data_IF_685697836177
#
_entry.id   IF_685697836177
#
_cell.length_a   1.000
_cell.length_b   1.000
_cell.length_c   1.000
_cell.angle_alpha   90.00
_cell.angle_beta   90.00
_cell.angle_gamma   90.00
#
_symmetry.space_group_name_H-M   'P 1'
#
loop_
_entity.id
_entity.type
_entity.pdbx_description
1 polymer ?
#
# COMPACT_ATOMS: atom_id res chain seq x y z
N UNK A 1 22.25 25.59 -10.94
CA UNK A 1 21.94 24.42 -11.66
C UNK A 1 23.98 23.53 -11.59
N UNK A 2 24.31 23.57 -10.61
CA UNK A 2 25.08 22.80 -10.19
C UNK A 2 25.21 21.20 -10.07
N UNK A 3 24.19 21.06 -9.94
CA UNK A 3 23.80 19.50 -9.42
C UNK A 3 23.18 18.53 -10.40
N UNK A 4 22.45 19.41 -11.42
CA UNK A 4 21.60 19.03 -12.57
C UNK A 4 22.64 17.84 -13.51
N UNK A 5 23.89 17.63 -13.37
CA UNK A 5 24.32 16.91 -14.27
C UNK A 5 25.38 15.89 -13.08
N UNK A 6 25.17 15.78 -11.79
CA UNK A 6 25.92 15.09 -11.29
C UNK A 6 25.08 14.77 -9.84
N UNK A 7 23.75 14.09 -10.39
CA UNK A 7 22.64 13.52 -9.94
C UNK A 7 21.79 12.66 -10.81
N UNK A 8 21.70 11.92 -10.20
CA UNK A 8 20.79 10.60 -11.80
C UNK A 8 19.42 9.91 -10.20
N UNK A 9 18.19 9.81 -10.53
CA UNK A 9 17.06 9.45 -9.59
C UNK A 9 16.95 7.91 -10.21
N UNK A 10 16.89 6.55 -8.83
CA UNK A 10 16.92 5.65 -9.15
C UNK A 10 15.28 5.67 -8.50
N UNK A 11 14.14 4.97 -8.96
CA UNK A 11 13.47 4.74 -7.98
C UNK A 11 13.35 3.02 -7.69
N UNK A 12 13.70 2.72 -6.23
CA UNK A 12 13.09 1.48 -5.67
C UNK A 12 12.68 0.22 -6.76
N UNK A 13 13.18 -0.71 -7.12
CA UNK A 13 12.31 -1.90 -7.86
C UNK A 13 12.43 -2.81 -6.87
N UNK A 14 11.07 -3.95 -6.90
CA UNK A 14 10.93 -5.08 -6.20
C UNK A 14 10.78 -6.22 -6.92
N UNK A 15 11.41 -7.49 -7.18
CA UNK A 15 11.52 -8.91 -7.63
C UNK A 15 9.81 -9.39 -7.28
N UNK A 16 9.17 -9.04 -8.13
CA UNK A 16 8.13 -9.44 -7.91
C UNK A 16 7.73 -10.71 -7.95
N UNK A 17 8.47 -11.70 -8.74
CA UNK A 17 8.32 -13.67 -8.77
C UNK A 17 8.56 -13.53 -7.42
N UNK A 18 9.58 -12.84 -6.41
CA UNK A 18 10.03 -13.15 -5.26
C UNK A 18 8.92 -12.98 -4.91
N UNK A 19 8.04 -12.28 -4.61
CA UNK A 19 6.74 -11.81 -3.91
C UNK A 19 5.96 -12.89 -3.73
N UNK A 20 5.36 -13.71 -5.15
CA UNK A 20 4.44 -14.43 -5.66
C UNK A 20 5.31 -15.70 -4.58
N UNK A 21 6.22 -16.00 -4.95
CA UNK A 21 7.22 -17.39 -4.11
C UNK A 21 6.37 -17.09 -2.76
N UNK A 22 7.44 -16.24 -2.38
CA UNK A 22 6.60 -15.98 -0.80
C UNK A 22 5.35 -16.31 -0.64
N UNK A 23 4.41 -15.29 -1.33
CA UNK A 23 2.56 -15.40 -0.89
C UNK A 23 2.37 -17.18 -1.12
N UNK A 24 2.80 -17.63 -1.76
CA UNK A 24 2.68 -19.41 -1.93
C UNK A 24 2.97 -20.10 -0.91
N UNK A 25 3.98 -19.33 0.29
CA UNK A 25 4.58 -20.23 1.23
C UNK A 25 3.57 -20.17 2.36
N UNK A 26 2.72 -19.59 2.14
CA UNK A 26 1.35 -19.27 3.60
C UNK A 26 -0.02 -20.41 2.74
N UNK A 27 -0.46 -21.10 2.98
CA UNK A 27 -1.50 -21.75 2.81
C UNK A 27 -2.89 -21.47 3.08
N UNK A 28 -2.62 -20.71 3.92
CA UNK A 28 -4.14 -20.12 4.52
C UNK A 28 -4.67 -19.34 3.61
N UNK A 29 -6.11 -19.32 3.88
CA UNK A 29 -7.17 -18.52 3.16
C UNK A 29 -7.44 -16.88 3.74
N UNK A 30 -7.42 -15.68 3.12
CA UNK A 30 -7.80 -14.58 3.52
C UNK A 30 -8.85 -13.96 3.10
N UNK A 31 -9.49 -13.19 3.49
CA UNK A 31 -10.70 -12.41 2.61
C UNK A 31 -11.08 -10.99 3.26
N UNK A 32 -10.17 -10.51 3.46
CA UNK A 32 -10.34 -9.28 3.57
C UNK A 32 -10.61 -7.89 2.53
N UNK A 33 -11.12 -6.63 2.71
CA UNK A 33 -11.38 -5.87 1.54
C UNK A 33 -10.18 -5.35 1.47
N UNK A 34 -9.81 -4.37 2.91
CA UNK A 34 -8.76 -3.58 2.80
C UNK A 34 -7.16 -4.02 3.46
N UNK A 35 -6.24 -3.85 2.99
CA UNK A 35 -4.89 -4.31 4.31
C UNK A 35 -4.45 -2.72 4.21
N UNK A 36 -4.01 -2.76 5.67
CA UNK A 36 -2.97 -1.66 5.87
C UNK A 36 -1.24 -3.00 6.33
N UNK A 37 -0.35 -2.16 5.38
CA UNK A 37 1.19 -2.98 5.48
C UNK A 37 1.98 -1.85 6.17
N UNK A 38 2.39 -1.57 7.12
CA UNK A 38 3.79 -0.65 8.01
C UNK A 38 3.44 -0.48 9.16
N UNK A 39 4.43 -0.50 9.70
CA UNK A 39 5.03 0.52 11.39
C UNK A 39 3.78 1.05 11.70
N UNK A 40 3.27 0.94 13.09
CA UNK A 40 2.38 1.97 13.76
C UNK A 40 3.00 2.76 14.44
N UNK A 41 3.58 4.28 13.65
CA UNK A 41 4.29 5.63 14.09
C UNK A 41 3.44 6.61 13.94
N UNK A 42 3.63 7.91 14.52
CA UNK A 42 3.46 9.02 14.23
C UNK A 42 3.48 8.95 12.58
N UNK A 43 4.33 8.31 11.93
CA UNK A 43 4.89 8.82 10.76
C UNK A 43 3.51 8.43 9.77
N UNK A 44 3.61 6.97 10.05
CA UNK A 44 2.27 6.51 9.44
C UNK A 44 1.05 7.04 9.51
N UNK A 45 0.68 7.73 10.73
CA UNK A 45 -0.71 8.08 10.70
C UNK A 45 -2.07 6.99 11.22
N UNK A 46 -1.63 6.19 12.45
CA UNK A 46 -2.64 4.85 12.75
C UNK A 46 -3.99 5.22 13.17
N UNK A 47 -3.82 6.07 14.31
CA UNK A 47 -5.47 7.18 14.31
C UNK A 47 -5.91 7.63 12.97
N UNK A 48 -5.65 7.88 12.32
CA UNK A 48 -6.31 8.49 10.96
C UNK A 48 -6.85 6.69 9.96
N UNK A 49 -5.85 6.07 10.09
CA UNK A 49 -6.33 5.04 9.15
C UNK A 49 -7.33 4.14 10.11
N UNK A 50 -7.43 4.36 11.43
CA UNK A 50 -8.91 3.65 12.14
C UNK A 50 -10.23 4.72 12.15
N UNK A 51 -9.85 5.86 12.06
CA UNK A 51 -10.77 6.68 11.50
C UNK A 51 -11.62 6.38 10.00
N UNK A 52 -10.60 6.51 9.19
CA UNK A 52 -10.84 5.86 7.90
C UNK A 52 -11.56 4.38 7.65
N UNK A 53 -10.70 3.84 8.36
CA UNK A 53 -11.71 2.28 8.43
C UNK A 53 -13.06 2.24 9.04
N UNK A 54 -13.24 2.82 10.42
CA UNK A 54 -14.46 3.02 11.16
C UNK A 54 -15.79 3.69 10.28
N UNK A 55 -15.25 4.64 8.92
CA UNK A 55 -16.35 5.28 8.00
C UNK A 55 -16.29 4.69 7.30
N UNK A 56 -15.28 3.81 6.54
CA UNK A 56 -15.88 2.63 5.28
C UNK A 56 -16.66 1.46 5.92
N UNK A 57 -16.60 1.27 7.49
CA UNK A 57 -17.52 0.26 7.72
C UNK A 57 -19.39 0.63 8.12
N UNK A 58 -19.12 2.17 8.24
CA UNK A 58 -20.23 2.46 8.39
C UNK A 58 -20.91 2.97 6.99
N UNK A 59 -19.99 3.17 6.16
CA UNK A 59 -20.75 3.62 4.30
C UNK A 59 -20.93 1.60 3.77
N UNK A 60 -20.24 0.55 4.29
CA UNK A 60 -20.57 -0.49 4.09
C UNK A 60 -20.72 -1.66 5.00
N UNK A 61 -21.40 -2.07 5.83
CA UNK A 61 -21.30 -2.71 7.24
C UNK A 61 -20.57 -3.98 6.86
N UNK A 62 -20.87 -4.53 5.78
CA UNK A 62 -19.94 -5.92 5.64
C UNK A 62 -18.00 -5.62 4.83
N UNK A 63 -17.98 -4.31 5.39
CA UNK A 63 -16.51 -4.29 4.64
C UNK A 63 -15.50 -4.49 5.69
N UNK A 64 -14.58 -5.59 5.67
CA UNK A 64 -13.37 -6.07 6.35
C UNK A 64 -11.75 -5.47 5.84
N UNK A 65 -11.42 -5.22 7.42
CA UNK A 65 -9.31 -4.81 6.70
C UNK A 65 -8.58 -5.68 8.02
N UNK A 66 -7.63 -5.61 7.20
CA UNK A 66 -6.44 -6.17 8.19
C UNK A 66 -5.65 -5.30 8.37
N UNK A 67 -4.42 -5.10 9.73
CA UNK A 67 -3.96 -4.34 9.78
C UNK A 67 -2.96 -4.94 10.61
N UNK A 68 -1.78 -5.08 9.17
CA UNK A 68 -0.57 -5.94 9.48
C UNK A 68 0.62 -4.67 9.71
N UNK A 69 1.29 -4.93 11.31
CA UNK A 69 2.45 -4.40 11.60
C UNK A 69 2.28 -3.98 13.10
N UNK A 70 3.42 -3.46 13.30
CA UNK A 70 4.37 -3.16 15.16
C UNK A 70 4.46 -2.03 15.00
N UNK A 71 4.29 -1.44 16.58
CA UNK A 71 5.23 -0.06 16.57
C UNK A 71 4.57 0.72 17.63
N UNK A 72 4.78 2.26 18.19
CA UNK A 72 4.74 3.27 19.41
C UNK A 72 3.21 3.22 19.52
N UNK A 73 2.67 3.22 18.35
CA UNK A 73 0.94 3.35 18.53
C UNK A 73 0.24 2.04 18.44
N UNK A 74 0.83 0.95 18.53
CA UNK A 74 0.17 -0.57 18.38
C UNK A 74 -1.30 -0.51 19.28
N UNK A 75 -1.14 -0.09 20.34
CA UNK A 75 -1.76 -0.28 21.90
C UNK A 75 -3.33 0.65 21.44
N UNK A 76 -2.92 1.81 21.02
CA UNK A 76 -3.40 2.71 20.56
C UNK A 76 -4.57 2.40 19.75
N UNK A 77 -4.07 1.80 18.73
CA UNK A 77 -4.92 1.34 17.44
C UNK A 77 -5.65 0.35 18.04
N UNK A 78 -5.71 -0.60 18.76
CA UNK A 78 -6.42 -1.58 19.62
C UNK A 78 -7.85 -1.12 20.17
N UNK A 79 -7.02 0.04 21.16
CA UNK A 79 -8.10 0.94 21.83
C UNK A 79 -9.46 1.10 21.19
N UNK A 80 -8.90 1.65 19.61
CA UNK A 80 -9.52 2.79 18.56
C UNK A 80 -10.38 1.95 18.17
N UNK A 81 -9.71 1.10 18.08
CA UNK A 81 -10.90 -0.31 17.28
C UNK A 81 -12.07 -0.92 17.98
N UNK A 82 -11.68 -0.55 19.18
CA UNK A 82 -13.02 -1.01 20.40
C UNK A 82 -13.28 0.06 20.28
N UNK A 83 -13.11 1.43 20.64
CA UNK A 83 -14.25 2.34 20.79
C UNK A 83 -14.65 2.76 19.80
N UNK A 84 -14.34 2.35 18.60
CA UNK A 84 -15.46 3.02 17.09
C UNK A 84 -16.21 1.57 17.25
N UNK A 85 -16.04 0.55 17.82
CA UNK A 85 -16.75 -0.83 17.74
C UNK A 85 -17.49 -1.59 16.59
N UNK A 86 -15.49 -1.81 15.68
CA UNK A 86 -15.14 -1.99 14.26
C UNK A 86 -14.52 -3.29 14.73
N UNK A 87 -14.19 -3.94 15.91
CA UNK A 87 -13.52 -5.28 16.07
C UNK A 87 -14.36 -6.54 15.42
N UNK A 88 -15.52 -6.43 14.86
CA UNK A 88 -15.73 -7.44 14.36
C UNK A 88 -15.37 -7.56 12.36
N UNK A 89 -15.00 -6.38 12.31
CA UNK A 89 -14.80 -6.06 10.66
C UNK A 89 -12.92 -5.85 10.55
N UNK A 90 -12.12 -5.30 11.67
CA UNK A 90 -11.42 -4.60 10.93
C UNK A 90 -9.96 -5.94 12.26
N UNK A 91 -9.27 -6.70 11.49
CA UNK A 91 -8.56 -7.54 12.44
C UNK A 91 -6.92 -6.66 12.85
N UNK A 92 -6.58 -6.50 13.71
CA UNK A 92 -5.12 -6.21 14.21
C UNK A 92 -4.91 -7.79 14.20
N UNK A 93 -3.39 -7.48 13.11
CA UNK A 93 -2.30 -8.93 13.32
C UNK A 93 -1.37 -9.02 14.10
N UNK A 94 -0.74 -7.70 14.23
CA UNK A 94 0.18 -7.58 14.62
C UNK A 94 1.73 -7.57 13.09
N UNK A 95 2.75 -7.72 14.10
CA UNK A 95 4.20 -8.00 12.91
C UNK A 95 3.99 -9.45 12.21
N UNK A 96 4.18 -9.63 11.11
CA UNK A 96 4.11 -10.81 10.13
C UNK A 96 5.81 -10.15 9.13
N UNK A 97 6.12 -11.85 9.41
CA UNK A 97 7.44 -11.66 8.21
C UNK A 97 6.70 -11.75 7.29
N UNK A 98 6.06 -12.87 6.44
CA UNK A 98 5.28 -12.87 4.88
C UNK A 98 3.87 -12.09 4.84
N UNK A 99 3.74 -10.94 4.74
CA UNK A 99 2.20 -10.64 4.69
C UNK A 99 1.88 -10.87 3.27
N UNK A 100 2.60 -11.09 2.06
CA UNK A 100 2.20 -10.88 1.39
C UNK A 100 1.01 -12.38 0.75
N UNK A 101 0.58 -13.22 1.27
CA UNK A 101 -0.45 -13.59 0.76
C UNK A 101 -1.99 -12.86 1.43
N UNK A 102 -2.04 -12.37 2.39
CA UNK A 102 -2.74 -11.51 2.96
C UNK A 102 -2.83 -10.59 1.76
N UNK A 103 -1.92 -9.81 1.53
CA UNK A 103 -1.92 -8.44 0.59
C UNK A 103 -2.34 -8.37 -0.91
N UNK A 104 -1.80 -10.26 -1.28
CA UNK A 104 -2.04 -10.65 -2.55
C UNK A 104 -3.96 -11.15 -2.37
N UNK A 105 -4.45 -11.40 -1.64
CA UNK A 105 -5.96 -11.70 -1.34
C UNK A 105 -6.81 -10.19 -1.29
N UNK A 106 -6.23 -9.68 -0.90
CA UNK A 106 -7.11 -7.75 -0.51
C UNK A 106 -7.39 -7.36 -1.59
N UNK A 107 -8.95 -6.84 -1.95
CA UNK A 107 -9.08 -5.95 -2.93
C UNK A 107 -8.70 -4.50 -2.80
N UNK A 108 -7.93 -4.37 -1.65
CA UNK A 108 -7.06 -2.90 -2.17
C UNK A 108 -5.91 -2.76 -0.63
N UNK A 109 -4.92 -2.16 -0.91
CA UNK A 109 -4.46 -1.36 0.38
C UNK A 109 -4.76 -0.18 0.82
N UNK A 110 -4.60 0.34 2.14
CA UNK A 110 -5.15 2.20 2.78
C UNK A 110 -3.45 2.16 3.13
N UNK A 111 -3.41 3.36 2.86
CA UNK A 111 -1.88 3.95 3.68
C UNK A 111 -2.70 5.40 4.17
N UNK A 112 -2.64 5.79 5.76
CA UNK A 112 -2.61 7.08 5.37
C UNK A 112 -1.80 8.42 6.06
N UNK A 113 -0.18 7.68 5.77
CA UNK A 113 0.89 8.59 6.28
C UNK A 113 0.70 9.91 6.16
N UNK A 114 1.67 10.59 6.74
CA UNK A 114 1.91 11.94 7.13
C UNK A 114 3.00 12.45 6.15
N UNK A 115 4.22 11.58 5.70
CA UNK A 115 4.77 11.74 4.65
C UNK A 115 5.52 10.27 4.07
N UNK A 116 6.14 10.40 3.31
CA UNK A 116 6.58 9.03 2.72
C UNK A 116 7.77 10.07 1.79
N UNK A 117 8.69 9.13 1.86
CA UNK A 117 9.59 8.73 0.23
C UNK A 117 8.86 8.05 -0.83
N UNK A 118 9.15 7.07 -0.89
CA UNK A 118 8.57 5.54 -1.50
C UNK A 118 8.73 4.08 -0.67
N UNK A 119 7.41 4.19 -0.49
CA UNK A 119 6.96 3.33 0.85
C UNK A 119 6.99 1.98 0.27
N UNK A 120 8.01 0.88 0.80
CA UNK A 120 7.75 -0.42 -0.14
C UNK A 120 7.08 -1.26 0.42
N UNK A 121 6.00 -1.27 0.99
CA UNK A 121 4.92 -1.70 1.10
C UNK A 121 3.86 -1.06 -0.05
N UNK A 122 3.69 -0.10 -0.68
CA UNK A 122 2.93 0.50 -1.44
C UNK A 122 3.76 0.01 -3.02
N UNK A 123 4.95 -0.25 -2.91
CA UNK A 123 5.54 -0.67 -4.51
C UNK A 123 5.12 -2.45 -4.66
N UNK A 124 5.33 -2.87 -3.25
CA UNK A 124 4.90 -4.49 -2.97
C UNK A 124 3.10 -4.33 -3.53
N UNK A 125 2.19 -4.05 -3.10
CA UNK A 125 0.82 -3.84 -3.15
C UNK A 125 1.23 -3.75 -5.04
N UNK A 126 1.67 -2.56 -5.14
CA UNK A 126 1.61 -2.60 -7.19
C UNK A 126 1.50 -3.19 -7.84
N UNK A 127 3.42 -4.14 -7.04
CA UNK A 127 3.64 -5.36 -7.94
C UNK A 127 2.99 -6.35 -7.46
N UNK A 128 1.76 -6.62 -6.72
CA UNK A 128 1.36 -7.95 -6.87
C UNK A 128 -0.40 -7.66 -7.48
N UNK A 129 -0.50 -6.34 -7.90
CA UNK A 129 -1.81 -5.80 -8.44
C UNK A 129 -2.66 -5.46 -7.62
N UNK A 130 -2.34 -5.13 -6.07
CA UNK A 130 -3.10 -4.75 -5.50
C UNK A 130 -3.00 -2.62 -5.89
N UNK A 131 -4.67 -2.27 -5.89
CA UNK A 131 -4.67 -0.79 -5.97
C UNK A 131 -4.47 -0.20 -4.55
N UNK A 132 -4.50 0.64 -4.52
CA UNK A 132 -3.99 1.68 -3.33
C UNK A 132 -5.00 3.01 -3.36
N UNK A 133 -5.26 2.97 -1.72
CA UNK A 133 -6.31 4.34 -1.52
C UNK A 133 -5.15 5.11 -0.67
N UNK A 134 -4.87 6.02 -0.21
CA UNK A 134 -4.08 6.55 0.30
C UNK A 134 -4.05 8.27 0.33
N UNK A 135 -3.56 8.90 1.35
CA UNK A 135 -2.88 10.42 1.69
C UNK A 135 -2.02 10.59 0.31
N UNK A 136 -1.96 12.11 -0.29
CA UNK A 136 -0.79 12.65 -1.82
C UNK A 136 0.05 13.05 -0.95
N UNK A 137 1.01 12.07 -0.47
CA UNK A 137 2.08 12.37 0.11
C UNK A 137 3.29 12.40 -0.83
N UNK A 138 4.46 12.56 -0.92
CA UNK A 138 5.42 12.72 -1.72
C UNK A 138 5.45 11.39 -2.62
N UNK A 139 5.81 10.45 -2.17
CA UNK A 139 6.10 9.20 -2.96
C UNK A 139 5.14 8.19 -3.06
N UNK A 140 4.08 8.99 -2.75
CA UNK A 140 2.25 8.13 -3.68
C UNK A 140 1.92 9.01 -4.42
N UNK A 141 1.96 10.24 -4.57
CA UNK A 141 1.94 10.90 -5.57
C UNK A 141 2.81 10.85 -7.02
N UNK A 142 3.73 10.38 -6.63
CA UNK A 142 4.61 9.45 -7.77
C UNK A 142 4.20 8.05 -8.59
N UNK A 143 3.52 7.55 -7.64
CA UNK A 143 3.39 6.16 -7.73
C UNK A 143 1.60 5.64 -8.11
N UNK A 144 0.97 6.50 -7.78
CA UNK A 144 -0.64 6.53 -8.31
C UNK A 144 -1.21 7.27 -8.94
N UNK A 145 -1.81 6.90 -9.78
CA UNK A 145 -2.83 7.75 -11.02
C UNK A 145 -4.07 7.99 -10.74
N UNK A 146 -4.99 8.67 -10.32
CA UNK A 146 -6.21 8.41 -9.70
C UNK A 146 -7.19 7.75 -10.94
N UNK A 147 -8.00 6.77 -10.45
CA UNK A 147 -8.78 5.80 -10.91
C UNK A 147 -8.14 5.12 -12.15
N UNK A 148 -6.58 4.93 -12.17
CA UNK A 148 -6.09 4.05 -12.83
C UNK A 148 -5.37 2.85 -12.09
N UNK A 149 -4.60 3.26 -10.62
CA UNK A 149 -4.40 1.89 -10.04
C UNK A 149 -4.65 2.26 -8.88
N UNK A 150 -5.38 2.83 -8.07
CA UNK A 150 -5.55 3.67 -7.27
C UNK A 150 -6.54 4.99 -6.92
N UNK A 151 -6.77 5.59 -5.69
CA UNK A 151 -6.84 6.95 -5.23
C UNK A 151 -5.96 7.88 -4.14
N UNK A 152 -6.41 8.92 -4.43
CA UNK A 152 -5.71 10.00 -3.58
C UNK A 152 -6.03 10.93 -2.97
N UNK A 153 -6.00 10.93 -1.00
CA UNK A 153 -6.83 12.36 -0.83
C UNK A 153 -6.55 12.25 0.25
N UNK A 154 -6.96 13.71 0.94
CA UNK A 154 -6.50 14.33 1.88
C UNK A 154 -7.93 14.31 3.11
N UNK A 155 -9.13 13.95 2.23
CA UNK A 155 -10.05 14.03 3.01
C UNK A 155 -10.58 12.35 3.21
N UNK A 156 -10.74 12.07 4.55
CA UNK A 156 -11.00 10.98 5.57
C UNK A 156 -12.33 10.37 4.79
N UNK A 157 -13.52 11.05 4.56
CA UNK A 157 -14.30 10.76 4.17
C UNK A 157 -14.66 10.10 2.31
N UNK A 158 -13.57 10.93 1.69
CA UNK A 158 -13.41 10.67 0.44
C UNK A 158 -12.63 9.54 0.68
N UNK A 159 -11.57 8.93 1.18
CA UNK A 159 -10.79 7.82 1.06
C UNK A 159 -11.27 6.86 1.62
N UNK A 160 -12.72 6.60 2.66
CA UNK A 160 -13.48 5.80 3.01
C UNK A 160 -14.69 5.24 2.23
N UNK A 161 -14.92 6.21 1.46
CA UNK A 161 -16.25 6.22 0.63
C UNK A 161 -14.87 5.21 -0.55
N UNK A 162 -13.87 5.52 -1.22
CA UNK A 162 -12.92 4.90 -2.10
C UNK A 162 -12.92 3.44 -2.16
N UNK A 163 -12.75 2.98 -0.65
CA UNK A 163 -12.40 2.13 0.07
C UNK A 163 -14.02 1.25 0.30
N UNK A 164 -14.75 1.74 -0.23
CA UNK A 164 -16.21 1.22 0.13
C UNK A 164 -17.00 0.78 -1.38
N UNK A 165 -16.09 1.89 -2.35
CA UNK A 165 -16.62 1.27 -3.65
C UNK A 165 -15.63 0.30 -4.26
N UNK A 166 -14.38 0.12 -3.78
CA UNK A 166 -13.73 -0.94 -4.29
C UNK A 166 -14.02 -2.02 -3.84
N UNK A 167 -14.11 -1.89 -2.56
CA UNK A 167 -14.74 -3.44 -1.66
C UNK A 167 -15.73 -3.95 -2.50
N UNK A 168 -16.75 -3.27 -2.78
CA UNK A 168 -18.50 -3.65 -3.20
C UNK A 168 -18.43 -3.71 -4.73
N UNK A 169 -17.91 -2.87 -5.31
CA UNK A 169 -17.75 -2.98 -6.73
C UNK A 169 -16.54 -3.93 -7.58
N UNK A 170 -16.50 -5.23 -7.65
CA UNK A 170 -15.13 -6.04 -8.55
C UNK A 170 -14.95 -5.99 -9.88
N UNK A 171 -15.54 -5.30 -10.63
CA UNK A 171 -15.88 -4.36 -11.67
C UNK A 171 -14.74 -3.03 -11.67
N UNK A 172 -14.81 -2.76 -10.52
CA UNK A 172 -14.05 -0.93 -10.47
C UNK A 172 -12.37 -1.56 -9.93
N UNK A 173 -12.37 -2.76 -9.09
CA UNK A 173 -11.84 -3.35 -8.18
C UNK A 173 -10.54 -4.17 -9.20
N UNK A 174 -11.22 -4.86 -9.97
CA UNK A 174 -10.86 -5.53 -11.33
C UNK A 174 -9.58 -4.76 -12.28
N UNK A 175 -10.36 -3.58 -12.87
CA UNK A 175 -9.93 -2.59 -13.33
C UNK A 175 -8.19 -1.29 -12.84
N UNK A 176 -8.92 -1.37 -11.59
CA UNK A 176 -7.60 -0.56 -11.27
C UNK A 176 -6.58 -1.66 -10.57
N UNK A 177 -7.30 -2.84 -10.24
CA UNK A 177 -5.88 -4.01 -10.23
C UNK A 177 -4.89 -4.26 -11.49
N UNK A 178 -5.56 -4.21 -12.58
CA UNK A 178 -5.27 -4.39 -13.82
C UNK A 178 -4.20 -3.15 -14.13
N UNK A 179 -4.33 -2.15 -13.85
CA UNK A 179 -3.71 -0.79 -14.06
C UNK A 179 -2.36 -0.55 -12.79
N UNK A 180 -2.72 -1.38 -11.78
CA UNK A 180 -1.99 -1.41 -10.54
C UNK A 180 -0.43 -2.54 -11.47
N UNK A 181 -0.63 -3.36 -11.89
CA UNK A 181 -0.25 -4.17 -12.84
C UNK A 181 0.74 -3.48 -13.93
N UNK A 182 -0.25 -2.79 -14.56
CA UNK A 182 0.53 -1.87 -15.71
C UNK A 182 1.66 -1.18 -15.06
N UNK A 183 1.15 -0.81 -14.09
CA UNK A 183 2.26 0.54 -13.09
C UNK A 183 3.46 -0.16 -12.75
N UNK A 184 3.38 -1.55 -12.29
CA UNK A 184 4.59 -2.65 -12.17
C UNK A 184 4.95 -2.80 -13.00
N UNK A 185 4.88 -3.32 -14.58
CA UNK A 185 5.49 -3.78 -15.33
C UNK A 185 6.12 -2.77 -15.74
N UNK A 186 6.21 -1.55 -15.86
CA UNK A 186 6.30 0.10 -16.23
C UNK A 186 7.83 0.39 -15.24
N UNK A 187 6.86 0.21 -14.41
CA UNK A 187 8.15 0.80 -13.19
C UNK A 187 9.35 -0.32 -12.34
N UNK A 188 9.17 -1.24 -12.39
CA UNK A 188 10.00 -2.35 -11.41
C UNK A 188 10.82 -3.45 -12.75
N UNK A 189 11.17 -2.89 -13.82
CA UNK A 189 12.24 -3.45 -14.58
C UNK A 189 13.62 -3.54 -14.02
N UNK A 190 13.92 -4.43 -13.03
CA UNK A 190 15.05 -5.11 -12.13
C UNK A 190 16.21 -4.98 -13.37
N UNK A 191 15.81 -5.07 -14.55
CA UNK A 191 17.26 -5.42 -15.77
C UNK A 191 18.07 -4.13 -15.69
N UNK A 192 16.79 -3.01 -16.51
CA UNK A 192 16.72 -1.79 -16.22
C UNK A 192 17.14 -0.96 -15.65
N UNK A 193 17.00 -1.45 -14.16
CA UNK A 193 17.60 -0.58 -13.28
C UNK A 193 18.72 -1.10 -12.32
N UNK A 194 19.14 -2.03 -13.12
CA UNK A 194 21.07 -2.42 -12.82
C UNK A 194 21.56 -1.81 -13.68
N UNK A 195 21.24 -2.11 -15.16
CA UNK A 195 21.97 -1.13 -16.14
C UNK A 195 22.11 0.31 -15.94
N UNK A 196 21.36 1.16 -15.30
CA UNK A 196 21.19 2.35 -14.89
C UNK A 196 22.01 2.36 -13.54
N UNK A 197 22.46 1.54 -12.77
CA UNK A 197 23.24 1.64 -12.18
C UNK A 197 24.44 1.51 -12.24
N UNK A 198 25.02 0.42 -13.31
CA UNK A 198 25.94 0.36 -13.36
C UNK A 198 26.42 1.17 -14.65
N UNK A 199 25.62 2.06 -15.14
CA UNK A 199 25.90 3.21 -16.00
C UNK A 199 26.57 4.35 -14.91
N UNK A 200 26.16 4.29 -14.02
CA UNK A 200 26.74 5.45 -13.12
C UNK A 200 27.78 5.10 -12.52
N UNK A 201 28.26 3.96 -12.26
CA UNK A 201 29.24 3.73 -11.44
C UNK A 201 30.63 3.81 -12.66
N UNK A 202 30.61 3.17 -13.63
CA UNK A 202 31.05 3.51 -15.38
C UNK A 202 31.29 4.95 -15.36
N UNK A 203 30.66 5.68 -14.85
CA UNK A 203 30.55 7.23 -15.16
C UNK A 203 31.71 8.06 -14.46
N UNK A 204 31.95 7.68 -13.28
CA UNK A 204 32.58 7.82 -11.61
C UNK A 204 33.75 7.22 -11.63
N UNK A 205 33.70 6.29 -12.31
CA UNK A 205 34.88 5.60 -12.09
C UNK A 205 35.71 6.29 -13.16
N UNK A 206 35.97 6.93 -14.20
CA UNK A 206 36.42 7.18 -15.14
C UNK A 206 37.03 9.13 -14.44
#
# INVERSE_FOLDING_TARGET
NLLKNKSEILFNVIDVKALYKKAELDTKTYNYDAVYLGRLTYQKNPQRLVEVLSEAVKKTPGFTAAILGDGEDAEEVKKLIGNNNIQNNVSYLGFSDNPYKILQTAKLMILTSRWEGTPMCALEAIAMGVPIVSTPVDGMCDLIVDDQNGYLSNDNEELAKRCSEIASNDTLQKRLSDGAKQTADRMMNVESYRNAISSVYHRIAK
#
